data_IF_741435087485
#
_entry.id   IF_741435087485
#
_cell.length_a   1.000
_cell.length_b   1.000
_cell.length_c   1.000
_cell.angle_alpha   90.00
_cell.angle_beta   90.00
_cell.angle_gamma   90.00
#
_symmetry.space_group_name_H-M   'P 1'
#
loop_
_entity.id
_entity.type
_entity.pdbx_description
1 polymer ?
#
# COMPACT_ATOMS: atom_id res chain seq x y z
N UNK A 1 -75.07 -6.43 54.12
CA UNK A 1 -73.93 -6.45 52.33
C UNK A 1 -72.96 -5.28 52.80
N UNK A 2 -73.07 -4.23 52.81
CA UNK A 2 -71.85 -3.54 52.49
C UNK A 2 -70.79 -3.60 53.46
N UNK A 3 -70.24 -4.11 54.30
CA UNK A 3 -69.20 -4.67 54.97
C UNK A 3 -68.58 -5.74 53.91
N UNK A 4 -68.93 -6.66 53.18
CA UNK A 4 -68.40 -7.93 52.16
C UNK A 4 -67.93 -6.84 51.14
N UNK A 5 -68.25 -6.15 50.74
CA UNK A 5 -67.98 -5.15 49.13
C UNK A 5 -66.82 -4.50 49.79
N UNK A 6 -66.68 -3.66 50.70
CA UNK A 6 -65.40 -3.16 51.20
C UNK A 6 -64.29 -4.03 51.72
N UNK A 7 -64.48 -5.23 52.42
CA UNK A 7 -63.54 -6.29 52.46
C UNK A 7 -62.95 -6.34 50.56
N UNK A 8 -63.70 -7.28 50.11
CA UNK A 8 -63.42 -7.27 48.82
C UNK A 8 -62.77 -6.22 47.95
N UNK A 9 -63.12 -5.19 47.78
CA UNK A 9 -62.12 -3.82 47.32
C UNK A 9 -60.86 -3.58 47.84
N UNK A 10 -60.93 -3.86 49.04
CA UNK A 10 -59.31 -4.05 49.92
C UNK A 10 -58.54 -4.89 49.21
N UNK A 11 -58.83 -6.38 49.27
CA UNK A 11 -58.45 -7.41 48.75
C UNK A 11 -57.80 -7.10 47.29
N UNK A 12 -58.68 -6.49 46.67
CA UNK A 12 -57.98 -6.23 44.80
C UNK A 12 -57.29 -5.04 44.74
N UNK A 13 -57.55 -4.14 46.26
CA UNK A 13 -56.38 -3.08 45.90
C UNK A 13 -55.04 -3.31 46.62
N UNK A 14 -54.74 -4.46 47.60
CA UNK A 14 -53.69 -4.88 47.50
C UNK A 14 -53.06 -6.03 46.88
N UNK A 15 -53.68 -6.83 46.56
CA UNK A 15 -53.57 -7.63 44.84
C UNK A 15 -52.31 -6.66 43.86
N UNK A 16 -53.11 -5.45 43.41
CA UNK A 16 -52.78 -4.65 42.40
C UNK A 16 -51.85 -3.95 42.95
N UNK A 17 -50.94 -3.63 44.33
CA UNK A 17 -50.57 -3.50 44.76
C UNK A 17 -48.76 -4.38 44.95
N UNK A 18 -49.36 -5.22 45.13
CA UNK A 18 -48.35 -6.58 45.26
C UNK A 18 -47.98 -6.78 43.55
N UNK A 19 -48.73 -6.76 42.92
CA UNK A 19 -48.29 -6.95 40.95
C UNK A 19 -47.52 -5.62 41.09
N UNK A 20 -47.80 -4.50 41.11
CA UNK A 20 -47.08 -3.19 40.89
C UNK A 20 -45.48 -3.06 41.24
N UNK A 21 -45.48 -3.90 42.58
CA UNK A 21 -44.04 -4.17 43.23
C UNK A 21 -43.25 -5.18 42.57
N UNK A 22 -44.04 -6.28 42.12
CA UNK A 22 -43.00 -7.11 41.09
C UNK A 22 -43.02 -6.80 40.31
N UNK A 23 -43.97 -6.36 39.42
CA UNK A 23 -43.29 -5.50 38.08
C UNK A 23 -42.48 -4.87 38.29
N UNK A 24 -42.03 -3.73 39.50
CA UNK A 24 -40.76 -2.68 39.36
C UNK A 24 -39.75 -3.44 39.60
N UNK A 25 -39.52 -4.29 41.11
CA UNK A 25 -38.42 -5.41 41.44
C UNK A 25 -38.00 -6.27 39.78
N UNK A 26 -38.90 -6.94 38.51
CA UNK A 26 -38.11 -7.42 37.56
C UNK A 26 -37.36 -6.52 36.23
N UNK A 27 -38.16 -5.25 36.43
CA UNK A 27 -37.91 -3.97 35.75
C UNK A 27 -36.00 -3.31 35.85
N UNK A 28 -35.76 -3.33 37.72
CA UNK A 28 -34.49 -3.46 38.17
C UNK A 28 -34.24 -4.39 38.02
N UNK A 29 -34.43 -6.06 37.89
CA UNK A 29 -32.97 -6.91 37.77
C UNK A 29 -32.95 -6.87 36.50
N UNK A 30 -33.59 -6.31 35.34
CA UNK A 30 -33.52 -6.73 33.66
C UNK A 30 -32.67 -5.13 33.44
N UNK A 31 -32.84 -4.10 34.19
CA UNK A 31 -31.98 -2.92 33.61
C UNK A 31 -30.28 -2.98 34.35
N UNK A 32 -30.31 -3.50 35.66
CA UNK A 32 -29.05 -4.79 35.95
C UNK A 32 -28.51 -5.45 35.41
N UNK A 33 -28.77 -6.63 34.27
CA UNK A 33 -28.53 -7.32 33.56
C UNK A 33 -28.11 -6.77 32.68
N UNK A 34 -28.62 -5.99 31.67
CA UNK A 34 -28.11 -4.83 30.68
C UNK A 34 -26.86 -4.13 30.93
N UNK A 35 -27.38 -3.09 31.96
CA UNK A 35 -25.62 -2.63 32.63
C UNK A 35 -24.36 -3.78 32.16
N UNK A 36 -24.88 -5.01 32.85
CA UNK A 36 -23.17 -5.96 32.86
C UNK A 36 -23.16 -6.13 32.11
N UNK A 37 -24.35 -6.70 30.46
CA UNK A 37 -23.72 -6.76 29.46
C UNK A 37 -23.27 -5.87 28.68
N UNK A 38 -23.20 -4.66 28.68
CA UNK A 38 -23.27 -3.55 28.11
C UNK A 38 -21.30 -3.06 29.16
N UNK A 39 -21.16 -3.52 30.03
CA UNK A 39 -19.73 -3.24 30.29
C UNK A 39 -18.55 -4.18 29.93
N UNK A 40 -19.10 -5.62 30.02
CA UNK A 40 -18.21 -6.76 29.35
C UNK A 40 -17.91 -6.34 27.79
N UNK A 41 -19.63 -6.28 27.15
CA UNK A 41 -19.12 -5.56 25.70
C UNK A 41 -18.00 -4.46 25.69
N UNK A 42 -17.90 -3.48 26.62
CA UNK A 42 -17.01 -2.37 26.11
C UNK A 42 -15.51 -2.80 26.70
N UNK A 43 -15.38 -3.60 27.89
CA UNK A 43 -14.19 -4.73 28.12
C UNK A 43 -13.77 -5.15 26.90
N UNK A 44 -14.20 -5.88 25.96
CA UNK A 44 -13.55 -6.32 25.28
C UNK A 44 -13.53 -5.68 23.49
N UNK A 45 -13.81 -4.53 23.56
CA UNK A 45 -13.76 -3.73 22.61
C UNK A 45 -12.49 -3.41 22.95
N UNK A 46 -12.22 -2.72 24.07
CA UNK A 46 -10.73 -2.00 24.34
C UNK A 46 -9.89 -3.16 24.72
N UNK A 47 -10.04 -4.18 24.79
CA UNK A 47 -8.98 -5.51 24.43
C UNK A 47 -8.15 -5.50 23.55
N UNK A 48 -9.51 -5.35 22.63
CA UNK A 48 -9.20 -5.82 21.18
C UNK A 48 -8.51 -4.17 20.33
N UNK A 49 -8.95 -3.36 20.91
CA UNK A 49 -8.23 -1.96 20.41
C UNK A 49 -6.29 -2.09 20.66
N UNK A 50 -6.11 -2.17 21.79
CA UNK A 50 -4.74 -2.59 22.67
C UNK A 50 -4.11 -3.78 21.70
N UNK A 51 -4.51 -4.85 21.47
CA UNK A 51 -3.94 -5.79 20.69
C UNK A 51 -3.81 -5.39 19.47
N UNK A 52 -5.09 -4.90 18.89
CA UNK A 52 -4.39 -3.95 17.03
C UNK A 52 -3.42 -2.92 17.43
N UNK A 53 -2.72 -2.04 18.31
CA UNK A 53 -2.01 -0.95 18.30
C UNK A 53 -1.16 -2.04 18.58
N UNK A 54 -0.34 -2.85 19.72
CA UNK A 54 0.23 -3.88 19.89
C UNK A 54 0.85 -4.72 18.27
N UNK A 55 -0.12 -5.24 17.77
CA UNK A 55 -0.02 -5.67 16.41
C UNK A 55 0.93 -4.72 15.19
N UNK A 56 0.23 -3.69 15.31
CA UNK A 56 0.51 -2.31 14.31
C UNK A 56 2.23 -1.94 14.80
N UNK A 57 2.51 -1.92 16.11
CA UNK A 57 3.73 -1.43 16.18
C UNK A 57 4.59 -2.74 16.43
N UNK A 58 4.29 -4.03 16.69
CA UNK A 58 5.66 -4.81 16.14
C UNK A 58 5.82 -4.84 14.59
N UNK A 59 5.12 -4.72 13.48
CA UNK A 59 4.72 -4.76 12.16
C UNK A 59 5.85 -3.17 12.20
N UNK A 60 5.92 -2.00 12.24
CA UNK A 60 6.73 -0.98 12.57
C UNK A 60 7.75 -1.00 12.74
N UNK A 61 7.98 -1.83 13.61
CA UNK A 61 9.50 -2.36 14.33
C UNK A 61 10.27 -3.51 13.65
N UNK A 62 9.78 -4.57 12.70
CA UNK A 62 10.09 -5.51 12.18
C UNK A 62 10.69 -4.67 10.45
N UNK A 63 9.65 -3.71 10.37
CA UNK A 63 9.95 -2.82 9.10
C UNK A 63 11.36 -1.83 9.50
N UNK A 64 11.51 -1.76 10.15
CA UNK A 64 12.84 -0.95 10.82
C UNK A 64 13.68 -1.78 11.04
N UNK A 65 13.90 -3.12 11.01
CA UNK A 65 15.26 -4.16 11.19
C UNK A 65 15.28 -4.85 10.13
N UNK A 66 14.66 -4.59 8.91
CA UNK A 66 15.23 -5.43 7.56
C UNK A 66 15.50 -3.98 7.01
N UNK A 67 15.91 -2.49 7.92
CA UNK A 67 16.55 -1.60 7.18
C UNK A 67 17.78 -1.06 8.26
N UNK A 68 18.14 -2.37 8.51
CA UNK A 68 19.83 -1.92 9.03
C UNK A 68 20.39 -3.35 8.58
N UNK A 69 21.74 -3.22 7.88
CA UNK A 69 22.39 -4.07 7.42
C UNK A 69 23.02 -4.09 6.06
N UNK A 70 23.58 -2.92 5.60
CA UNK A 70 24.29 -2.65 4.29
C UNK A 70 24.13 -0.88 4.43
N UNK A 71 24.92 -0.54 3.78
CA UNK A 71 25.45 1.02 3.85
C UNK A 71 26.05 1.63 5.25
N UNK A 72 26.96 2.02 5.43
CA UNK A 72 27.96 2.24 4.70
C UNK A 72 27.76 3.53 3.46
N UNK A 73 26.74 4.63 4.69
CA UNK A 73 26.15 5.59 3.84
C UNK A 73 27.68 6.41 2.96
N UNK A 74 27.15 5.95 1.59
CA UNK A 74 27.88 6.66 0.20
C UNK A 74 26.33 7.23 0.03
N UNK A 75 26.62 8.59 -0.15
CA UNK A 75 25.29 9.36 -0.46
C UNK A 75 24.58 8.86 -1.68
N UNK A 76 23.53 8.25 -1.40
CA UNK A 76 23.05 7.95 -2.68
C UNK A 76 22.89 8.93 -3.65
N UNK A 77 23.96 9.27 -4.77
CA UNK A 77 23.94 9.96 -5.36
C UNK A 77 22.54 10.75 -6.41
N UNK A 78 22.29 11.30 -6.52
CA UNK A 78 21.10 11.78 -7.28
C UNK A 78 20.41 11.34 -8.45
N UNK A 79 21.83 10.89 -9.47
CA UNK A 79 21.65 10.08 -10.29
C UNK A 79 20.56 9.04 -10.17
N UNK A 80 20.96 8.19 -9.02
CA UNK A 80 20.33 6.43 -8.63
C UNK A 80 18.74 6.76 -8.35
N UNK A 81 18.58 8.25 -7.77
CA UNK A 81 17.00 8.33 -7.08
C UNK A 81 16.87 8.59 -8.75
N UNK A 82 17.04 9.51 -9.38
CA UNK A 82 16.04 10.08 -10.79
C UNK A 82 15.80 8.86 -11.61
N UNK A 83 17.34 7.75 -11.81
CA UNK A 83 16.79 6.76 -12.44
C UNK A 83 15.82 5.69 -11.68
N UNK A 84 15.88 5.45 -10.26
CA UNK A 84 14.76 4.83 -10.02
C UNK A 84 13.23 5.42 -9.68
N UNK A 85 13.27 6.52 -9.93
CA UNK A 85 11.73 7.45 -9.95
C UNK A 85 11.43 7.31 -11.39
N UNK A 86 12.17 6.86 -12.33
CA UNK A 86 12.00 7.10 -14.07
C UNK A 86 11.40 5.79 -14.24
N UNK A 87 12.25 4.71 -13.92
CA UNK A 87 11.65 3.43 -14.28
C UNK A 87 10.35 2.77 -13.30
N UNK A 88 10.57 3.48 -12.62
CA UNK A 88 9.21 2.80 -11.42
C UNK A 88 8.04 3.87 -12.39
N UNK A 89 7.96 4.93 -12.98
CA UNK A 89 7.07 5.79 -13.66
C UNK A 89 6.98 5.14 -14.89
N UNK A 90 8.08 4.65 -15.33
CA UNK A 90 7.65 3.97 -16.89
C UNK A 90 7.01 2.39 -16.71
N UNK A 91 7.64 1.76 -15.73
CA UNK A 91 6.64 0.55 -15.43
C UNK A 91 5.20 1.08 -14.80
N UNK A 92 4.78 2.18 -14.33
CA UNK A 92 3.54 2.07 -14.48
C UNK A 92 2.45 2.57 -15.12
N UNK A 93 3.52 3.47 -16.18
CA UNK A 93 2.66 3.65 -18.00
C UNK A 93 2.80 2.43 -18.15
N UNK A 94 3.35 1.16 -18.58
CA UNK A 94 3.31 0.24 -19.27
C UNK A 94 2.11 -0.75 -18.68
N UNK A 95 2.03 -1.14 -17.59
CA UNK A 95 0.97 -1.28 -17.08
C UNK A 95 -0.62 -0.98 -16.90
N UNK A 96 -0.68 0.41 -17.87
CA UNK A 96 -2.09 1.19 -17.86
C UNK A 96 -2.37 0.59 -19.12
N UNK A 97 -4.07 0.68 -19.47
CA UNK A 97 -4.49 0.43 -20.54
C UNK A 97 -3.46 1.22 -21.85
N UNK A 98 -3.52 0.27 -22.87
CA UNK A 98 -2.92 0.39 -23.89
C UNK A 98 -3.72 2.11 -24.64
N UNK A 99 -4.71 2.43 -24.80
CA UNK A 99 -5.57 3.50 -24.90
C UNK A 99 -5.30 4.65 -23.80
N UNK A 100 -4.32 5.17 -22.86
CA UNK A 100 -4.31 5.94 -22.25
C UNK A 100 -3.08 6.46 -23.04
N UNK A 101 -3.70 8.06 -23.29
CA UNK A 101 -2.49 9.27 -23.33
C UNK A 101 -1.00 9.08 -23.38
N UNK A 102 -0.40 8.22 -22.59
CA UNK A 102 1.34 8.05 -22.58
C UNK A 102 0.85 6.85 -23.25
N UNK A 103 0.59 5.79 -22.98
CA UNK A 103 0.87 4.60 -24.18
C UNK A 103 0.68 4.88 -25.47
N UNK A 104 -0.29 5.61 -25.94
CA UNK A 104 -0.81 6.35 -27.50
C UNK A 104 0.53 7.16 -27.70
N UNK A 105 1.06 7.99 -26.97
CA UNK A 105 1.98 8.58 -27.60
C UNK A 105 3.48 7.79 -27.73
N UNK A 106 3.70 6.86 -26.75
CA UNK A 106 4.73 5.84 -26.98
C UNK A 106 4.87 4.81 -28.26
N UNK A 107 3.62 4.38 -28.26
CA UNK A 107 3.23 3.43 -29.96
C UNK A 107 3.72 4.51 -30.73
N UNK A 108 2.74 5.88 -31.05
CA UNK A 108 3.23 6.92 -31.97
C UNK A 108 4.96 7.13 -31.61
N UNK A 109 5.71 7.38 -31.02
CA UNK A 109 7.09 7.36 -31.13
C UNK A 109 7.52 6.37 -31.71
N UNK A 110 7.25 5.55 -31.69
CA UNK A 110 8.01 3.90 -32.63
C UNK A 110 7.48 3.81 -33.76
N UNK A 111 6.36 4.28 -34.12
CA UNK A 111 5.64 4.55 -35.49
C UNK A 111 6.64 5.61 -36.66
N UNK A 112 6.62 6.70 -35.98
CA UNK A 112 6.84 7.67 -36.61
C UNK A 112 8.45 7.69 -36.74
N UNK A 113 9.00 6.04 -37.28
CA UNK A 113 10.39 6.35 -37.72
C UNK A 113 10.35 6.87 -38.38
N UNK A 114 11.58 7.89 -38.93
CA UNK A 114 11.66 8.80 -40.18
C UNK A 114 11.22 10.41 -40.33
N UNK A 115 10.17 10.89 -39.39
CA UNK A 115 10.69 12.32 -39.57
C UNK A 115 11.48 13.00 -38.80
N UNK A 116 12.39 13.73 -39.23
CA UNK A 116 13.59 14.15 -39.00
C UNK A 116 13.42 15.22 -38.31
N UNK A 117 13.26 15.95 -36.68
CA UNK A 117 12.45 16.49 -36.25
C UNK A 117 13.24 17.55 -36.35
N UNK A 118 12.88 19.02 -37.06
CA UNK A 118 14.43 19.66 -37.37
C UNK A 118 14.28 20.76 -35.78
N UNK A 119 15.43 21.04 -35.53
CA UNK A 119 16.01 21.34 -34.72
C UNK A 119 16.39 20.69 -33.56
N UNK A 120 17.25 21.17 -32.47
CA UNK A 120 17.17 20.30 -31.33
C UNK A 120 16.99 19.04 -31.29
N UNK A 121 17.75 17.96 -30.83
CA UNK A 121 16.94 16.83 -30.59
C UNK A 121 16.71 16.74 -29.37
N UNK A 122 15.23 16.25 -29.43
CA UNK A 122 13.95 16.23 -28.14
C UNK A 122 14.55 15.00 -27.41
N UNK A 123 14.99 15.32 -26.46
CA UNK A 123 15.49 14.44 -25.30
C UNK A 123 13.70 13.73 -24.86
N UNK A 124 13.37 12.55 -25.16
CA UNK A 124 12.17 11.61 -24.68
C UNK A 124 12.79 10.96 -23.76
N UNK A 125 11.51 10.32 -23.15
CA UNK A 125 11.47 9.56 -21.92
C UNK A 125 12.15 8.22 -22.28
N UNK A 126 12.00 7.97 -23.77
CA UNK A 126 12.28 6.30 -24.56
C UNK A 126 14.28 6.48 -25.11
N UNK A 127 14.39 8.05 -25.16
CA UNK A 127 16.22 8.09 -25.46
C UNK A 127 16.67 7.95 -23.61
N UNK A 128 15.78 8.60 -23.19
CA UNK A 128 16.65 8.26 -21.67
C UNK A 128 16.62 7.04 -21.24
N UNK A 129 15.67 6.21 -21.39
CA UNK A 129 15.91 5.02 -20.97
C UNK A 129 16.54 4.02 -21.79
N UNK A 130 16.99 4.37 -23.09
CA UNK A 130 17.83 3.35 -24.09
C UNK A 130 19.05 3.77 -23.23
N UNK A 131 19.82 5.11 -22.39
CA UNK A 131 20.88 5.30 -22.53
C UNK A 131 20.76 4.97 -20.94
N UNK A 132 19.98 4.68 -20.02
CA UNK A 132 20.09 3.90 -18.74
C UNK A 132 20.11 2.25 -19.04
N UNK A 133 19.52 1.94 -19.83
CA UNK A 133 19.85 0.56 -20.41
C UNK A 133 21.04 -0.02 -21.01
N UNK A 134 21.44 0.90 -21.82
CA UNK A 134 22.67 0.78 -22.06
C UNK A 134 23.90 0.79 -21.11
N UNK A 135 23.59 1.25 -20.19
CA UNK A 135 24.53 1.73 -19.08
C UNK A 135 24.58 0.33 -18.48
N UNK A 136 23.58 -0.38 -18.60
CA UNK A 136 23.09 -2.16 -17.40
C UNK A 136 23.06 -3.09 -18.14
N UNK A 137 24.11 -3.63 -18.57
CA UNK A 137 23.81 -5.12 -19.16
C UNK A 137 23.49 -6.17 -18.48
N UNK A 138 22.08 -5.97 -18.14
CA UNK A 138 21.32 -7.44 -17.31
C UNK A 138 20.59 -7.95 -18.48
N UNK A 139 20.87 -9.56 -18.32
CA UNK A 139 20.29 -10.58 -19.03
C UNK A 139 18.83 -10.58 -18.61
N UNK A 140 18.07 -10.09 -18.13
CA UNK A 140 16.44 -10.02 -17.09
C UNK A 140 15.68 -9.02 -18.65
N UNK A 141 16.28 -8.26 -18.94
CA UNK A 141 15.45 -7.14 -19.92
C UNK A 141 15.85 -7.23 -21.47
N UNK A 142 14.88 -6.72 -22.39
CA UNK A 142 15.37 -6.64 -23.56
C UNK A 142 16.64 -5.66 -23.60
N UNK A 143 17.55 -5.89 -24.37
CA UNK A 143 18.77 -5.27 -24.26
C UNK A 143 18.40 -3.72 -25.29
N UNK A 144 17.07 -3.62 -25.47
CA UNK A 144 17.83 -2.60 -26.73
C UNK A 144 15.72 -1.98 -26.47
N UNK A 145 15.46 -1.03 -26.51
CA UNK A 145 14.43 -0.58 -26.88
C UNK A 145 13.91 0.24 -28.29
N UNK A 146 14.17 -0.30 -29.10
CA UNK A 146 14.37 0.09 -30.33
C UNK A 146 12.53 0.29 -31.17
N UNK A 147 12.46 -1.02 -30.73
CA UNK A 147 11.00 -1.12 -31.64
C UNK A 147 9.29 -1.03 -30.98
N UNK A 148 8.48 -1.14 -31.53
CA UNK A 148 7.46 -1.36 -31.01
C UNK A 148 6.72 -2.80 -30.38
N UNK A 149 7.98 -3.62 -31.08
CA UNK A 149 7.55 -5.02 -30.73
C UNK A 149 8.37 -5.05 -29.01
N UNK A 150 9.40 -4.81 -28.72
CA UNK A 150 10.59 -4.37 -27.61
C UNK A 150 9.62 -4.13 -26.62
N UNK A 151 8.58 -2.70 -26.94
CA UNK A 151 8.04 -2.19 -26.04
C UNK A 151 6.48 -3.14 -25.77
N UNK A 152 5.93 -3.74 -26.58
CA UNK A 152 5.10 -4.94 -26.21
C UNK A 152 5.50 -6.23 -25.57
N UNK A 153 6.84 -6.82 -25.47
CA UNK A 153 7.73 -7.24 -24.87
C UNK A 153 7.89 -7.06 -23.29
N UNK A 154 8.49 -5.60 -22.96
CA UNK A 154 8.21 -4.93 -22.06
C UNK A 154 7.39 -4.82 -20.77
N UNK A 155 6.30 -4.81 -21.82
CA UNK A 155 4.60 -4.73 -21.63
C UNK A 155 3.95 -5.94 -20.73
N UNK A 156 4.53 -7.28 -21.19
CA UNK A 156 3.94 -8.46 -20.95
C UNK A 156 5.11 -8.60 -19.55
N UNK A 157 6.13 -8.60 -19.91
CA UNK A 157 7.03 -8.61 -18.31
C UNK A 157 7.12 -7.54 -17.54
N UNK A 158 6.13 -6.37 -17.77
CA UNK A 158 6.19 -5.88 -16.45
C UNK A 158 4.29 -5.78 -15.87
N UNK A 159 3.67 -7.24 -16.88
CA UNK A 159 2.69 -7.51 -16.56
C UNK A 159 1.95 -8.73 -15.92
N UNK A 160 3.41 -9.51 -16.33
CA UNK A 160 3.51 -10.59 -15.82
C UNK A 160 4.39 -10.53 -14.37
N UNK A 161 5.47 -9.89 -14.24
CA UNK A 161 6.14 -9.63 -12.85
C UNK A 161 4.98 -8.84 -12.11
N UNK A 162 4.49 -9.24 -10.80
CA UNK A 162 4.21 -8.65 -9.46
C UNK A 162 4.38 -7.49 -9.41
N UNK A 163 3.94 -6.39 -9.02
CA UNK A 163 4.38 -4.90 -8.39
C UNK A 163 6.19 -5.45 -7.17
N UNK A 164 5.83 -6.27 -6.62
CA UNK A 164 7.46 -6.52 -6.68
C UNK A 164 8.62 -6.93 -7.36
N UNK A 165 8.58 -7.24 -8.68
CA UNK A 165 9.52 -7.57 -8.96
C UNK A 165 10.14 -6.73 -9.93
N UNK A 166 8.85 -5.84 -10.09
CA UNK A 166 9.38 -4.61 -11.02
C UNK A 166 10.49 -3.68 -10.01
N UNK A 167 10.44 -3.76 -8.35
CA UNK A 167 10.61 -3.03 -7.47
C UNK A 167 12.13 -3.97 -7.10
N UNK A 168 12.28 -5.51 -7.88
CA UNK A 168 13.66 -5.83 -7.31
C UNK A 168 14.08 -5.46 -8.90
N UNK A 169 13.79 -5.32 -9.95
CA UNK A 169 14.37 -4.77 -11.36
C UNK A 169 15.19 -3.14 -11.03
N UNK A 170 14.25 -2.28 -10.25
CA UNK A 170 14.79 -1.07 -9.81
C UNK A 170 15.95 -1.19 -8.87
N UNK A 171 15.55 -2.40 -7.90
CA UNK A 171 17.10 -2.47 -6.91
C UNK A 171 18.14 -3.11 -7.41
N UNK A 172 18.03 -4.18 -8.53
CA UNK A 172 19.05 -4.68 -9.02
C UNK A 172 19.80 -3.13 -10.18
N UNK A 173 18.92 -2.75 -10.70
CA UNK A 173 19.57 -1.72 -11.46
C UNK A 173 20.35 -0.42 -10.55
N UNK A 174 19.51 -0.26 -9.54
CA UNK A 174 20.58 0.67 -8.38
C UNK A 174 22.10 -0.23 -8.23
N UNK A 175 21.91 -1.48 -7.49
CA UNK A 175 22.87 -2.45 -6.92
C UNK A 175 23.87 -2.05 -8.24
N UNK A 176 23.48 -2.14 -9.48
CA UNK A 176 24.73 -2.19 -10.45
C UNK A 176 25.14 -1.10 -10.68
N UNK A 177 24.70 0.21 -10.78
CA UNK A 177 24.79 1.76 -10.70
C UNK A 177 25.91 1.84 -9.66
N UNK A 178 25.24 1.49 -8.31
CA UNK A 178 26.33 1.89 -7.00
C UNK A 178 27.85 1.19 -7.12
N UNK A 179 27.69 -0.10 -7.96
CA UNK A 179 29.18 -1.41 -8.23
C UNK A 179 30.26 -0.22 -8.75
N UNK A 180 29.68 0.08 -9.93
CA UNK A 180 30.32 1.10 -10.95
C UNK A 180 31.23 2.44 -10.44
N UNK A 181 29.86 3.28 -9.38
CA UNK A 181 30.46 4.39 -8.79
C UNK A 181 31.56 4.19 -7.34
N UNK A 182 32.22 2.91 -7.25
CA UNK A 182 32.58 2.27 -6.46
C UNK A 182 34.31 2.16 -6.89
N UNK A 183 34.47 2.07 -7.97
CA UNK A 183 35.59 1.48 -8.69
C UNK A 183 36.65 2.72 -9.26
N UNK A 184 35.90 4.03 -9.43
CA UNK A 184 36.45 5.26 -10.27
C UNK A 184 36.88 5.60 -8.75
N UNK A 185 36.95 5.97 -7.45
CA UNK A 185 37.14 6.20 -6.15
C UNK A 185 38.29 5.81 -6.05
N UNK A 186 39.21 4.64 -6.49
CA UNK A 186 40.04 3.82 -5.98
C UNK A 186 41.72 4.03 -7.04
N UNK A 187 41.16 5.01 -8.04
CA UNK A 187 42.09 5.54 -9.00
C UNK A 187 43.07 6.79 -9.00
N UNK A 188 42.24 8.00 -7.96
CA UNK A 188 42.86 9.22 -8.19
C UNK A 188 43.57 9.27 -6.50
N UNK A 189 44.47 7.76 -6.45
CA UNK A 189 45.89 7.84 -5.12
C UNK A 189 46.95 7.59 -5.73
N UNK A 190 47.65 8.49 -6.61
CA UNK A 190 49.05 8.45 -6.96
C UNK A 190 49.75 9.11 -6.91
#
# INVERSE_FOLDING_TARGET
MKKKKRKKKRRKKKKKKKKKKKKKKKKKKEKKKKKQQINVMMKNKKKKKKKKKKKKKKKKKNNNNNKKDNLGETPISLSLTILEARWRLFGHILRQAINTPPNVAMTKYFKTEGSKQRGRPKTSIVTTLRRDLKSHNNDHWPTRLHSITDLDHLRDIALAQNKSDCKHLTTAIYRSAQAETSVDVAADGH
#
